data_IF_104500352679
#
_entry.id   IF_104500352679
#
_cell.length_a   1.000
_cell.length_b   1.000
_cell.length_c   1.000
_cell.angle_alpha   90.00
_cell.angle_beta   90.00
_cell.angle_gamma   90.00
#
_symmetry.space_group_name_H-M   'P 1'
#
loop_
_entity.id
_entity.type
_entity.pdbx_description
1 polymer ?
#
# COMPACT_ATOMS: atom_id res chain seq x y z
N UNK A 1 5.47 1.46 -38.21
CA UNK A 1 5.97 -0.06 -37.40
C UNK A 1 6.88 0.15 -36.07
N UNK A 2 6.60 1.05 -35.35
CA UNK A 2 7.19 1.27 -33.97
C UNK A 2 7.62 -0.14 -33.49
N UNK A 3 9.03 0.03 -33.12
CA UNK A 3 9.34 -1.44 -33.09
C UNK A 3 9.25 -1.68 -31.64
N UNK A 4 9.34 -3.15 -31.69
CA UNK A 4 8.73 -3.68 -29.88
C UNK A 4 10.05 -3.58 -28.84
N UNK A 5 11.31 -3.49 -29.64
CA UNK A 5 12.54 -3.01 -28.81
C UNK A 5 12.82 -1.79 -28.03
N UNK A 6 12.24 -0.88 -28.76
CA UNK A 6 11.95 0.60 -27.92
C UNK A 6 11.09 0.75 -27.28
N UNK A 7 9.89 0.44 -27.06
CA UNK A 7 8.99 -0.12 -25.77
C UNK A 7 9.70 -1.44 -24.71
N UNK A 8 10.36 -2.08 -25.20
CA UNK A 8 10.81 -2.78 -24.37
C UNK A 8 12.06 -1.97 -23.32
N UNK A 9 12.71 -1.38 -24.20
CA UNK A 9 13.75 -0.51 -23.14
C UNK A 9 12.68 0.45 -22.29
N UNK A 10 11.81 1.12 -22.76
CA UNK A 10 11.27 2.29 -22.32
C UNK A 10 10.83 2.06 -21.16
N UNK A 11 9.71 0.96 -21.14
CA UNK A 11 9.72 0.08 -19.76
C UNK A 11 10.70 -0.30 -18.89
N UNK A 12 11.71 -0.95 -19.72
CA UNK A 12 12.95 -1.14 -18.48
C UNK A 12 13.67 0.05 -17.62
N UNK A 13 13.59 1.27 -18.53
CA UNK A 13 14.14 1.99 -17.75
C UNK A 13 12.94 2.92 -16.99
N UNK A 14 11.81 2.52 -17.16
CA UNK A 14 11.24 3.70 -16.33
C UNK A 14 10.96 2.73 -15.30
N UNK A 15 10.41 1.29 -15.10
CA UNK A 15 11.12 0.62 -13.94
C UNK A 15 11.91 0.60 -12.86
N UNK A 16 13.13 1.13 -13.75
CA UNK A 16 14.71 0.88 -13.34
C UNK A 16 14.49 2.36 -12.30
N UNK A 17 13.95 3.57 -12.76
CA UNK A 17 13.68 5.15 -12.37
C UNK A 17 12.93 4.43 -11.31
N UNK A 18 11.74 4.18 -11.25
CA UNK A 18 10.51 3.64 -10.21
C UNK A 18 11.41 3.13 -8.68
N UNK A 19 11.99 1.86 -9.25
CA UNK A 19 12.84 1.17 -8.09
C UNK A 19 13.76 1.93 -7.79
N UNK A 20 14.57 2.52 -7.99
CA UNK A 20 15.42 3.13 -7.72
C UNK A 20 15.00 4.51 -6.48
N UNK A 21 14.12 4.92 -6.97
CA UNK A 21 13.37 5.63 -6.37
C UNK A 21 12.76 5.19 -4.83
N UNK A 22 12.10 4.15 -5.01
CA UNK A 22 11.56 3.55 -3.79
C UNK A 22 12.90 3.20 -2.73
N UNK A 23 14.21 2.73 -3.42
CA UNK A 23 15.58 2.71 -2.66
C UNK A 23 15.87 3.90 -1.74
N UNK A 24 15.83 4.77 -2.60
CA UNK A 24 15.94 6.31 -2.10
C UNK A 24 15.57 6.60 -1.05
N UNK A 25 13.66 6.65 -0.52
CA UNK A 25 13.00 7.02 0.03
C UNK A 25 13.46 5.90 1.28
N UNK A 26 13.47 4.44 0.62
CA UNK A 26 14.06 4.01 1.97
C UNK A 26 15.14 4.17 2.96
N UNK A 27 16.41 4.44 1.94
CA UNK A 27 17.56 4.87 2.95
C UNK A 27 17.58 6.09 3.48
N UNK A 28 16.95 7.58 2.94
CA UNK A 28 17.45 8.66 3.04
C UNK A 28 16.07 9.39 3.04
N UNK A 29 15.04 9.17 3.11
CA UNK A 29 13.90 9.50 3.14
C UNK A 29 13.45 10.67 2.24
N UNK A 30 11.95 11.11 2.37
CA UNK A 30 11.57 11.89 1.18
C UNK A 30 12.64 13.27 1.05
N UNK A 31 12.52 13.88 2.79
CA UNK A 31 13.42 14.94 2.34
C UNK A 31 14.20 15.28 2.20
N UNK A 32 15.40 13.73 1.76
CA UNK A 32 17.02 13.71 1.28
C UNK A 32 16.37 13.26 -0.59
N UNK A 33 15.27 12.78 -0.50
CA UNK A 33 15.23 11.84 -2.44
C UNK A 33 15.43 13.42 -3.49
N UNK A 34 16.50 13.43 -4.04
CA UNK A 34 16.19 14.39 -5.00
C UNK A 34 16.84 13.66 -6.52
N UNK A 35 16.33 14.54 -7.66
CA UNK A 35 16.05 13.89 -8.75
C UNK A 35 17.43 13.39 -9.32
N UNK A 36 18.95 14.03 -8.56
CA UNK A 36 20.17 13.75 -8.88
C UNK A 36 20.09 12.35 -7.84
N UNK A 37 20.06 12.46 -6.71
CA UNK A 37 19.80 11.27 -5.87
C UNK A 37 19.53 9.56 -6.77
N UNK A 38 18.28 10.06 -7.02
CA UNK A 38 17.36 9.07 -8.19
C UNK A 38 17.91 8.87 -9.33
N UNK A 39 18.63 9.53 -10.13
CA UNK A 39 19.19 9.49 -11.15
C UNK A 39 20.85 8.27 -10.61
N UNK A 40 21.39 8.44 -10.20
CA UNK A 40 22.27 7.91 -8.84
C UNK A 40 22.12 6.99 -8.45
N UNK A 41 21.07 6.43 -7.88
CA UNK A 41 20.37 5.29 -7.67
C UNK A 41 20.45 4.24 -8.93
N UNK A 42 19.76 5.00 -9.91
CA UNK A 42 19.42 4.32 -10.98
C UNK A 42 20.00 4.12 -12.01
N UNK A 43 21.63 4.30 -11.67
CA UNK A 43 22.67 4.45 -12.46
C UNK A 43 22.12 5.12 -14.19
N UNK A 44 21.66 6.10 -14.26
CA UNK A 44 20.93 6.89 -15.53
C UNK A 44 21.40 8.70 -15.24
N UNK A 45 21.19 9.42 -16.40
CA UNK A 45 21.57 10.59 -16.32
C UNK A 45 20.19 11.55 -15.31
N UNK A 46 20.53 12.52 -14.99
CA UNK A 46 19.36 13.63 -14.47
C UNK A 46 18.67 13.67 -15.98
N UNK A 47 18.42 13.86 -16.71
CA UNK A 47 18.10 14.33 -17.96
C UNK A 47 16.95 13.42 -18.95
N UNK A 48 17.51 11.54 -18.25
CA UNK A 48 16.68 10.45 -18.45
C UNK A 48 15.54 10.52 -17.60
N UNK A 49 15.95 10.66 -16.18
CA UNK A 49 15.12 10.76 -15.24
C UNK A 49 13.89 11.94 -15.79
N UNK A 50 14.67 13.02 -15.32
CA UNK A 50 13.32 14.55 -16.01
C UNK A 50 12.82 14.48 -17.27
N UNK A 51 12.89 13.58 -18.68
CA UNK A 51 12.68 13.13 -19.46
C UNK A 51 11.21 11.96 -18.95
N UNK A 52 11.23 10.94 -18.52
CA UNK A 52 10.50 10.01 -17.95
C UNK A 52 9.20 10.66 -17.25
N UNK A 53 9.89 11.67 -15.88
CA UNK A 53 9.37 12.17 -15.47
C UNK A 53 9.37 13.44 -15.03
N UNK A 54 8.42 14.44 -15.55
CA UNK A 54 8.66 16.01 -15.44
C UNK A 54 8.89 16.51 -13.78
N UNK A 55 7.87 15.77 -13.16
CA UNK A 55 7.97 15.98 -11.72
C UNK A 55 8.34 14.78 -10.63
N UNK A 56 9.21 15.66 -9.92
CA UNK A 56 10.09 14.93 -8.52
C UNK A 56 8.49 14.41 -8.13
N UNK A 57 7.82 14.93 -7.91
CA UNK A 57 6.44 14.65 -7.02
C UNK A 57 5.47 13.15 -7.81
N UNK A 58 5.41 13.30 -8.97
CA UNK A 58 4.86 12.47 -9.84
C UNK A 58 5.85 11.34 -9.70
N UNK A 59 6.97 11.07 -9.56
CA UNK A 59 7.79 10.35 -9.40
C UNK A 59 7.32 9.33 -8.28
N UNK A 60 7.84 10.49 -6.87
CA UNK A 60 7.81 9.98 -5.80
C UNK A 60 6.20 8.90 -5.59
N UNK A 61 5.23 9.58 -6.15
CA UNK A 61 3.67 9.26 -6.00
C UNK A 61 3.98 7.58 -6.80
N UNK A 62 4.29 7.46 -8.06
CA UNK A 62 4.13 6.06 -8.93
C UNK A 62 5.02 5.13 -7.41
N UNK A 63 6.43 5.92 -7.22
CA UNK A 63 7.12 4.61 -6.27
C UNK A 63 6.49 3.95 -4.94
N UNK A 64 5.88 5.15 -4.78
CA UNK A 64 4.62 4.76 -3.76
C UNK A 64 3.56 3.56 -3.90
N UNK A 65 2.99 4.01 -5.45
CA UNK A 65 2.15 3.10 -6.01
C UNK A 65 2.90 1.55 -6.22
N UNK A 66 4.19 1.38 -6.23
CA UNK A 66 4.38 0.37 -6.86
C UNK A 66 5.26 -0.40 -5.43
N UNK A 67 5.07 0.02 -4.19
CA UNK A 67 5.19 -0.33 -2.99
C UNK A 67 4.05 -1.51 -2.64
N UNK A 68 2.92 -1.40 -2.61
CA UNK A 68 1.49 -1.63 -2.60
C UNK A 68 1.06 -2.41 -3.75
N UNK A 69 1.62 -1.99 -4.86
CA UNK A 69 1.27 -3.03 -6.35
C UNK A 69 1.92 -4.28 -5.87
N UNK A 70 3.56 -4.14 -4.72
CA UNK A 70 4.34 -5.46 -4.65
C UNK A 70 3.60 -5.91 -3.32
N UNK A 71 2.81 -5.37 -2.36
CA UNK A 71 2.32 -5.83 -1.29
C UNK A 71 1.07 -6.84 -1.69
N UNK A 72 0.45 -5.95 -2.90
CA UNK A 72 -1.20 -6.51 -3.48
C UNK A 72 -0.73 -8.06 -4.42
N UNK A 73 0.86 -8.11 -5.40
CA UNK A 73 1.29 -9.27 -5.68
C UNK A 73 1.68 -10.28 -4.34
N UNK A 74 1.78 -10.22 -3.52
CA UNK A 74 2.78 -10.82 -2.66
C UNK A 74 0.95 -12.08 -1.36
N UNK A 75 0.05 -10.84 -1.43
CA UNK A 75 -0.87 -11.52 -0.94
C UNK A 75 -1.67 -11.85 -2.42
N UNK A 76 -1.15 -11.95 -3.47
CA UNK A 76 -2.36 -12.72 -4.35
C UNK A 76 -1.27 -14.27 -4.54
N UNK A 77 -0.09 -14.26 -4.65
CA UNK A 77 0.60 -14.89 -4.48
C UNK A 77 1.15 -15.96 -3.55
N UNK A 78 -0.13 -15.82 -2.41
CA UNK A 78 -0.42 -16.45 -1.70
C UNK A 78 -0.93 -17.95 -1.45
N UNK A 79 -0.79 -19.23 -1.07
CA UNK A 79 -1.46 -20.46 -1.75
C UNK A 79 -2.82 -19.90 -0.85
N UNK A 80 -3.63 -20.61 -1.53
CA UNK A 80 -5.48 -20.86 -1.08
C UNK A 80 -5.28 -21.76 0.14
N UNK A 81 -5.64 -21.34 1.34
CA UNK A 81 -5.45 -22.15 2.58
C UNK A 81 -6.93 -22.78 2.48
N UNK A 82 -6.96 -23.79 2.76
CA UNK A 82 -7.92 -24.83 2.94
C UNK A 82 -8.48 -24.56 4.30
N UNK A 83 -8.11 -23.97 5.61
CA UNK A 83 -8.75 -23.57 6.66
C UNK A 83 -8.76 -22.36 6.83
N UNK A 84 -10.16 -21.68 7.56
CA UNK A 84 -9.67 -20.42 7.84
C UNK A 84 -8.24 -19.80 8.73
N UNK A 85 -8.08 -20.39 9.26
CA UNK A 85 -6.76 -20.47 10.03
C UNK A 85 -5.67 -20.02 9.72
N UNK A 86 -5.48 -21.04 8.78
CA UNK A 86 -4.07 -21.17 8.12
C UNK A 86 -4.38 -19.27 6.68
N UNK A 87 -5.70 -19.31 6.36
CA UNK A 87 -5.43 -18.22 5.94
C UNK A 87 -5.51 -16.72 6.36
N UNK A 88 -6.30 -16.84 8.09
CA UNK A 88 -6.05 -15.43 8.14
C UNK A 88 -4.47 -15.44 8.86
N UNK A 89 -4.21 -16.42 9.43
CA UNK A 89 -2.56 -16.45 9.62
C UNK A 89 -1.76 -15.37 8.86
N UNK A 90 -1.46 -16.54 7.49
CA UNK A 90 -0.56 -16.02 6.32
C UNK A 90 -1.25 -14.87 5.99
N UNK A 91 -2.40 -14.28 6.10
CA UNK A 91 -2.30 -12.27 5.86
C UNK A 91 -1.96 -11.92 6.69
N UNK A 92 -2.31 -12.29 7.96
CA UNK A 92 -1.53 -11.08 8.92
C UNK A 92 -0.06 -11.01 9.10
N UNK A 93 0.38 -12.32 9.09
CA UNK A 93 1.77 -12.19 8.50
C UNK A 93 2.86 -11.35 7.73
N UNK A 94 2.15 -11.68 6.68
CA UNK A 94 2.39 -10.75 5.16
C UNK A 94 2.05 -9.57 5.41
N UNK A 95 0.78 -8.96 6.20
CA UNK A 95 0.70 -7.52 6.56
C UNK A 95 1.51 -6.98 7.67
N UNK A 96 1.80 -7.67 7.96
CA UNK A 96 2.78 -7.29 9.56
C UNK A 96 4.13 -7.13 9.05
N UNK A 97 4.43 -8.27 8.56
CA UNK A 97 5.95 -7.53 7.88
C UNK A 97 5.85 -6.42 6.72
N UNK A 98 5.17 -6.52 6.15
CA UNK A 98 4.71 -4.98 5.33
C UNK A 98 4.80 -3.80 6.28
N UNK A 99 3.73 -3.62 7.48
CA UNK A 99 3.89 -2.79 8.38
C UNK A 99 4.90 -1.99 9.15
N UNK A 100 6.06 -3.12 9.71
CA UNK A 100 7.23 -2.93 10.34
C UNK A 100 8.20 -2.69 9.20
N UNK A 101 7.78 -3.16 7.90
CA UNK A 101 9.35 -2.96 7.37
C UNK A 101 9.43 -1.72 6.49
N UNK A 102 10.83 -1.62 5.70
CA UNK A 102 11.11 -0.30 4.92
C UNK A 102 10.49 0.50 4.68
N UNK A 103 9.62 -0.60 3.33
CA UNK A 103 8.56 -0.04 2.06
C UNK A 103 7.60 0.75 3.07
N UNK A 104 7.06 0.13 3.71
CA UNK A 104 5.68 1.12 4.74
C UNK A 104 6.20 2.27 5.22
N UNK A 105 7.30 2.18 6.11
CA UNK A 105 8.05 3.11 6.72
C UNK A 105 8.41 4.43 5.37
N UNK A 106 9.08 4.04 4.45
CA UNK A 106 9.17 5.07 3.41
C UNK A 106 7.83 5.81 2.89
N UNK A 107 6.93 4.83 2.89
CA UNK A 107 5.34 5.26 1.83
C UNK A 107 4.63 5.96 2.65
N UNK A 108 4.45 5.84 3.53
CA UNK A 108 4.22 6.30 5.02
C UNK A 108 4.43 7.85 5.32
N UNK A 109 5.92 8.19 5.47
CA UNK A 109 6.54 9.47 5.70
C UNK A 109 6.08 10.26 4.75
N UNK A 110 5.91 9.91 3.06
CA UNK A 110 5.37 10.76 1.73
C UNK A 110 3.98 10.64 2.75
N UNK A 111 2.61 9.99 2.98
CA UNK A 111 1.35 10.47 2.97
C UNK A 111 1.39 11.30 4.39
N UNK A 112 2.66 11.36 5.26
CA UNK A 112 2.47 12.04 6.42
C UNK A 112 2.67 13.48 5.90
N UNK A 113 3.67 13.58 5.00
CA UNK A 113 4.23 15.04 4.97
C UNK A 113 2.79 15.36 3.81
N UNK A 114 2.43 14.87 3.03
CA UNK A 114 1.15 15.03 2.27
C UNK A 114 0.67 15.82 3.37
N UNK A 115 -0.44 15.23 4.02
CA UNK A 115 -1.31 15.16 5.20
C UNK A 115 -1.23 16.60 5.74
N UNK A 116 0.03 16.85 6.42
CA UNK A 116 0.83 18.02 6.69
C UNK A 116 0.91 19.64 6.03
N UNK A 117 0.83 19.01 4.74
CA UNK A 117 1.14 20.35 3.71
C UNK A 117 -0.14 20.93 3.56
N UNK A 118 -1.32 20.55 3.71
CA UNK A 118 -2.81 20.64 3.69
C UNK A 118 -3.24 20.84 2.26
N UNK A 119 -2.08 20.51 1.14
CA UNK A 119 -2.07 20.16 -0.28
C UNK A 119 -2.91 18.74 -0.47
N UNK A 120 -3.77 18.89 -0.79
CA UNK A 120 -4.23 17.70 -1.42
C UNK A 120 -3.93 16.77 -2.59
N UNK A 121 -2.37 17.40 -3.46
CA UNK A 121 -1.98 17.30 -4.38
C UNK A 121 -1.86 16.22 -5.02
N UNK A 122 -2.13 15.99 -6.29
CA UNK A 122 -1.92 14.61 -6.85
C UNK A 122 -0.94 13.86 -6.56
N UNK A 123 -0.03 13.83 -5.59
CA UNK A 123 0.71 12.79 -4.78
C UNK A 123 0.00 12.05 -4.06
N UNK A 124 -0.52 12.79 -3.01
CA UNK A 124 -1.22 12.01 -2.00
C UNK A 124 -2.72 11.18 -2.87
N UNK A 125 -3.19 12.13 -3.63
CA UNK A 125 -4.63 11.39 -4.21
C UNK A 125 -4.19 10.31 -4.95
N UNK A 126 -3.27 10.21 -5.78
CA UNK A 126 -2.46 8.96 -6.63
C UNK A 126 -2.14 7.59 -5.79
N UNK A 127 -1.35 8.40 -4.42
CA UNK A 127 -1.08 7.08 -3.85
C UNK A 127 -1.95 6.29 -2.57
N UNK A 128 -3.03 7.08 -2.88
CA UNK A 128 -4.34 7.19 -1.56
C UNK A 128 -5.09 5.81 -2.70
N UNK A 129 -4.94 6.47 -3.84
CA UNK A 129 -5.97 5.52 -5.10
C UNK A 129 -5.16 4.43 -5.39
N UNK A 130 -3.98 4.23 -5.26
CA UNK A 130 -3.36 3.32 -5.16
C UNK A 130 -3.27 2.70 -4.39
N UNK A 131 -3.02 2.81 -3.21
CA UNK A 131 -3.50 1.70 -1.97
C UNK A 131 -4.83 1.31 -1.48
N UNK A 132 -5.60 2.17 -1.92
CA UNK A 132 -7.41 1.68 -2.47
C UNK A 132 -6.87 1.01 -3.30
N UNK A 133 -6.59 0.90 -4.50
CA UNK A 133 -7.10 0.21 -5.50
C UNK A 133 -6.59 -1.39 -5.70
N UNK A 134 -5.23 -1.47 -5.03
CA UNK A 134 -4.30 -2.20 -5.01
C UNK A 134 -4.21 -3.49 -4.07
N UNK A 135 -4.73 -2.77 -2.58
CA UNK A 135 -4.91 -3.29 -1.21
C UNK A 135 -6.26 -3.96 -1.54
N UNK A 136 -7.58 -3.23 -2.06
CA UNK A 136 -9.33 -4.12 -1.72
C UNK A 136 -8.78 -5.27 -3.20
N UNK A 137 -8.60 -4.18 -4.23
CA UNK A 137 -8.27 -5.97 -5.50
C UNK A 137 -7.67 -6.91 -4.87
N UNK A 138 -6.55 -7.00 -4.00
CA UNK A 138 -5.84 -8.04 -3.91
C UNK A 138 -6.34 -9.01 -2.30
N UNK A 139 -7.08 -8.09 -1.73
CA UNK A 139 -8.28 -8.34 -0.65
C UNK A 139 -8.95 -9.52 -1.10
N UNK A 140 -9.58 -9.02 -2.77
CA UNK A 140 -11.10 -9.65 -2.73
C UNK A 140 -10.63 -10.45 -3.45
N UNK A 141 -9.32 -10.83 -4.30
CA UNK A 141 -8.69 -11.95 -4.61
C UNK A 141 -8.38 -13.07 -3.67
N UNK A 142 -8.01 -13.14 -2.66
CA UNK A 142 -7.62 -13.70 -1.39
C UNK A 142 -9.00 -14.65 -1.03
N UNK A 143 -9.84 -13.67 -0.53
CA UNK A 143 -10.80 -14.26 -0.19
C UNK A 143 -11.97 -14.26 -1.25
N UNK A 144 -11.76 -14.52 -2.28
CA UNK A 144 -12.90 -14.75 -3.14
C UNK A 144 -13.89 -15.96 -2.87
N UNK A 145 -13.36 -16.71 -2.54
CA UNK A 145 -14.16 -18.31 -1.85
C UNK A 145 -14.39 -18.53 -0.56
N UNK A 146 -14.40 -17.16 0.03
CA UNK A 146 -15.13 -16.93 1.48
C UNK A 146 -15.87 -16.42 1.79
N UNK A 147 -16.68 -16.38 2.96
CA UNK A 147 -17.74 -15.96 3.23
C UNK A 147 -17.88 -14.57 3.72
N UNK A 148 -16.21 -13.89 3.37
CA UNK A 148 -16.54 -12.30 3.33
C UNK A 148 -15.94 -11.76 1.85
N UNK A 149 -16.16 -12.43 0.65
CA UNK A 149 -16.16 -11.92 -0.43
C UNK A 149 -15.98 -10.83 -1.05
N UNK A 150 -15.66 -9.88 -1.64
CA UNK A 150 -15.94 -8.83 -2.03
C UNK A 150 -15.88 -7.50 -0.98
N UNK A 151 -17.14 -6.44 -0.81
CA UNK A 151 -17.06 -5.62 -0.27
C UNK A 151 -17.27 -6.08 1.08
N UNK A 152 -18.09 -7.51 1.27
CA UNK A 152 -18.11 -7.73 2.81
C UNK A 152 -17.17 -7.86 3.92
N UNK A 153 -15.55 -8.27 3.44
CA UNK A 153 -14.57 -8.30 3.79
C UNK A 153 -13.76 -7.05 4.28
N UNK A 154 -14.66 -5.66 2.79
CA UNK A 154 -13.16 -4.53 2.95
C UNK A 154 -13.48 -3.75 4.74
N UNK A 155 -14.35 -3.64 5.37
CA UNK A 155 -14.39 -3.60 6.71
C UNK A 155 -13.08 -3.53 7.64
N UNK A 156 -13.79 -5.22 7.94
CA UNK A 156 -11.81 -6.11 8.25
C UNK A 156 -11.02 -6.14 7.90
N UNK A 157 -10.69 -5.66 6.39
CA UNK A 157 -9.54 -4.86 6.04
C UNK A 157 -9.00 -4.05 6.75
N UNK A 158 -9.46 -2.93 6.68
CA UNK A 158 -9.57 -1.65 7.09
C UNK A 158 -9.22 -1.40 8.58
N UNK A 159 -9.78 -2.53 9.36
CA UNK A 159 -9.45 -2.73 10.94
C UNK A 159 -8.02 -3.32 11.03
N UNK A 160 -7.84 -4.07 10.19
CA UNK A 160 -6.90 -4.37 10.41
C UNK A 160 -5.93 -3.95 10.10
N UNK A 161 -5.87 -3.06 8.84
CA UNK A 161 -4.58 -2.10 8.38
C UNK A 161 -4.53 -1.51 9.25
N UNK A 162 -5.55 -0.77 10.14
CA UNK A 162 -5.49 0.31 11.04
C UNK A 162 -4.96 0.09 12.04
N UNK A 163 -5.34 -1.32 12.59
CA UNK A 163 -4.23 -1.74 14.24
C UNK A 163 -3.37 -2.10 13.54
N UNK A 164 -2.64 -2.77 12.64
CA UNK A 164 -1.40 -3.45 12.20
C UNK A 164 -0.54 -1.82 12.04
N UNK A 165 -1.13 -1.15 11.04
CA UNK A 165 -0.25 0.67 11.36
C UNK A 165 -0.11 1.25 12.48
N UNK A 166 -0.71 1.13 13.88
CA UNK A 166 -0.84 1.43 15.26
C UNK A 166 0.32 0.87 15.61
N UNK A 167 0.21 -0.55 15.61
CA UNK A 167 1.21 -1.45 16.11
C UNK A 167 2.45 -1.28 16.07
N UNK A 168 2.47 -1.04 14.46
CA UNK A 168 4.06 -0.36 13.81
C UNK A 168 4.81 0.71 14.23
N UNK A 169 4.10 1.89 14.84
CA UNK A 169 4.56 2.98 15.53
C UNK A 169 5.15 2.51 16.74
N UNK A 170 4.65 1.75 17.44
CA UNK A 170 4.83 1.48 18.45
C UNK A 170 5.70 0.28 19.11
N UNK A 171 6.49 -0.56 17.99
CA UNK A 171 7.01 -1.44 17.72
C UNK A 171 8.70 -1.27 17.22
N UNK A 172 9.37 -1.50 18.62
CA UNK A 172 10.62 -1.21 19.13
C UNK A 172 11.69 -2.45 18.39
N UNK A 173 11.03 -3.72 18.32
CA UNK A 173 11.53 -5.36 17.92
C UNK A 173 11.79 -5.73 19.21
N UNK A 174 11.67 -5.32 20.13
CA UNK A 174 11.71 -5.75 21.74
C UNK A 174 10.96 -5.92 22.93
N UNK A 175 10.96 -4.22 23.48
CA UNK A 175 9.99 -4.23 24.74
C UNK A 175 8.78 -4.43 24.48
N UNK A 176 8.36 -4.16 23.35
CA UNK A 176 6.76 -4.01 23.62
C UNK A 176 6.24 -5.33 22.67
N UNK A 177 7.40 -6.42 22.50
CA UNK A 177 6.67 -7.60 21.82
C UNK A 177 5.81 -8.78 22.42
N UNK A 178 5.70 -8.69 23.71
CA UNK A 178 4.25 -9.49 24.24
C UNK A 178 3.03 -9.37 23.99
N UNK A 179 3.34 -7.43 24.39
CA UNK A 179 1.52 -7.33 24.02
C UNK A 179 2.02 -6.83 22.51
N UNK A 180 2.06 -6.48 21.68
CA UNK A 180 1.80 -6.62 20.19
C UNK A 180 1.91 -8.13 19.83
N UNK A 181 2.41 -9.60 20.12
CA UNK A 181 1.80 -10.41 20.33
C UNK A 181 0.60 -10.65 20.52
N UNK A 182 -0.31 -10.24 21.38
CA UNK A 182 -1.36 -10.51 22.17
C UNK A 182 -2.57 -9.41 21.20
N UNK A 183 -2.13 -8.95 20.56
CA UNK A 183 -2.80 -7.75 19.70
C UNK A 183 -3.17 -8.71 18.21
N UNK A 184 -1.89 -9.36 17.98
CA UNK A 184 -1.66 -10.07 16.97
C UNK A 184 -2.64 -11.46 17.10
N UNK A 185 -2.55 -12.11 18.09
CA UNK A 185 -3.55 -13.53 18.18
C UNK A 185 -5.02 -12.77 18.19
N UNK A 186 -5.09 -11.56 18.87
CA UNK A 186 -6.48 -10.70 18.96
C UNK A 186 -7.16 -11.10 17.62
N UNK A 187 -6.40 -9.98 16.59
CA UNK A 187 -6.65 -10.02 15.36
C UNK A 187 -6.90 -11.10 14.48
N UNK A 188 -6.12 -12.29 14.34
CA UNK A 188 -6.17 -13.54 14.01
C UNK A 188 -7.57 -13.70 14.64
N UNK A 189 -7.54 -14.66 15.57
CA UNK A 189 -9.28 -14.64 16.49
C UNK A 189 -10.24 -14.03 15.70
N UNK A 190 -10.48 -12.95 15.58
CA UNK A 190 -11.30 -11.96 14.80
C UNK A 190 -11.57 -12.15 13.50
N UNK A 191 -10.60 -12.17 13.01
CA UNK A 191 -10.15 -12.67 11.36
C UNK A 191 -10.89 -14.04 11.03
N UNK A 192 -10.47 -15.48 12.03
CA UNK A 192 -10.69 -16.46 12.39
C UNK A 192 -12.56 -16.25 12.11
N UNK A 193 -12.77 -15.62 12.64
CA UNK A 193 -14.35 -16.01 13.06
C UNK A 193 -15.21 -15.19 12.13
N UNK A 194 -14.49 -14.19 11.58
CA UNK A 194 -15.21 -13.77 10.10
C UNK A 194 -15.29 -14.26 9.36
N UNK A 195 -14.39 -15.41 9.24
CA UNK A 195 -14.15 -16.05 8.16
C UNK A 195 -15.32 -16.78 7.79
N UNK A 196 -15.41 -17.68 9.43
CA UNK A 196 -16.62 -18.82 9.39
C UNK A 196 -17.77 -17.92 9.35
N UNK A 197 -18.37 -17.25 10.23
CA UNK A 197 -19.32 -16.58 10.46
C UNK A 197 -20.13 -15.55 9.48
N UNK A 198 -19.01 -15.16 8.27
CA UNK A 198 -19.04 -14.15 6.77
C UNK A 198 -19.73 -13.14 7.62
N UNK A 199 -19.50 -12.72 9.02
CA UNK A 199 -19.47 -11.12 9.66
C UNK A 199 -18.22 -10.56 9.86
N UNK A 200 -18.44 -9.20 9.87
CA UNK A 200 -17.19 -8.52 10.62
C UNK A 200 -18.09 -8.16 11.89
N UNK A 201 -17.64 -8.90 13.17
CA UNK A 201 -18.14 -8.38 14.51
C UNK A 201 -19.40 -8.00 14.57
N UNK A 202 -20.61 -8.47 14.23
CA UNK A 202 -21.82 -8.30 14.71
C UNK A 202 -22.52 -7.09 13.82
N UNK A 203 -21.18 -6.45 13.34
CA UNK A 203 -22.18 -5.25 12.26
C UNK A 203 -22.69 -5.89 11.35
N UNK A 204 -24.38 -5.26 11.57
CA UNK A 204 -25.25 -5.70 10.12
C UNK A 204 -24.83 -5.20 8.92
N UNK A 205 -25.33 -5.72 8.00
CA UNK A 205 -24.93 -4.32 6.52
C UNK A 205 -25.06 -3.36 6.47
N UNK A 206 -24.10 -2.66 6.25
CA UNK A 206 -24.03 -1.36 6.46
C UNK A 206 -25.04 -0.94 4.82
N UNK A 207 -25.98 -0.75 5.10
CA UNK A 207 -26.62 0.24 3.78
C UNK A 207 -26.31 1.21 3.04
N UNK A 208 -26.26 0.39 1.81
CA UNK A 208 -24.94 1.12 0.91
C UNK A 208 -25.25 2.98 1.13
N UNK A 209 -24.35 3.62 2.15
CA UNK A 209 -24.52 4.98 2.06
C UNK A 209 -23.19 5.94 2.57
N UNK A 210 -22.09 5.47 2.57
CA UNK A 210 -20.94 5.61 1.87
C UNK A 210 -21.05 5.96 0.74
N UNK A 211 -21.25 7.20 0.10
CA UNK A 211 -21.21 7.53 -0.95
C UNK A 211 -19.31 7.43 -1.47
N UNK A 212 -19.21 7.43 -2.99
CA UNK A 212 -17.71 6.97 -3.33
C UNK A 212 -16.95 8.37 -2.68
N UNK A 213 -15.49 8.16 -2.66
CA UNK A 213 -15.14 10.02 -2.03
C UNK A 213 -15.38 10.82 -3.03
N UNK A 214 -16.12 11.90 -2.76
CA UNK A 214 -16.09 12.89 -3.52
C UNK A 214 -14.94 13.31 -4.31
N UNK A 215 -15.18 13.13 -5.82
CA UNK A 215 -14.51 13.89 -6.71
C UNK A 215 -14.68 15.38 -6.76
N UNK A 216 -14.56 16.61 -6.34
CA UNK A 216 -14.84 17.41 -6.58
C UNK A 216 -14.22 17.96 -7.54
N UNK A 217 -14.94 17.78 -9.17
CA UNK A 217 -13.86 19.33 -9.24
C UNK A 217 -14.13 20.36 -9.18
N UNK A 218 -13.36 21.49 -9.16
CA UNK A 218 -13.35 22.88 -9.35
C UNK A 218 -13.46 23.61 -8.50
N UNK A 219 -11.99 24.08 -7.15
CA UNK A 219 -11.63 25.11 -7.25
C UNK A 219 -11.57 26.00 -7.98
N UNK A 220 -13.22 26.88 -7.92
CA UNK A 220 -13.06 27.74 -8.87
C UNK A 220 -12.11 29.01 -8.08
N UNK A 221 -11.64 29.69 -8.75
CA UNK A 221 -10.53 31.35 -8.38
C UNK A 221 -11.93 32.39 -8.50
N UNK A 222 -12.04 32.16 -7.14
CA UNK A 222 -12.27 34.16 -7.61
C UNK A 222 -11.44 34.99 -6.12
#
# INVERSE_FOLDING_TARGET
MIRSSDVEKEMKLDRQIILATVQVLKEKGLSRASVREIAKQAAVSVGAVQHYYPSKDQLVAEAVAEIYIRLSRELGAMKRASAPEDLAHDTLQVLWRFYTGPDYLAASEVMMRARLSGDPGHLVGAARKALGMELFSAWDRALANTPLAGRRGHPLLMFIAATLRGLSLVYDGHENQPVIEKQLELLEHIFVESLRTGQVLGMREVEESIPPPSVSPEGGLK
#
